data_IF_601888786252
#
_entry.id   IF_601888786252
#
_cell.length_a   1.000
_cell.length_b   1.000
_cell.length_c   1.000
_cell.angle_alpha   90.00
_cell.angle_beta   90.00
_cell.angle_gamma   90.00
#
_symmetry.space_group_name_H-M   'P 1'
#
loop_
_entity.id
_entity.type
_entity.pdbx_description
1 polymer ?
#
# COMPACT_ATOMS: atom_id res chain seq x y z
N UNK A 1 -11.61 2.22 4.93
CA UNK A 1 -11.13 3.15 4.74
C UNK A 1 -9.54 3.79 5.70
N UNK A 2 -9.35 2.79 6.76
CA UNK A 2 -8.28 3.47 7.80
C UNK A 2 -6.85 1.94 7.15
N UNK A 3 -5.91 2.40 7.13
CA UNK A 3 -4.70 1.99 6.85
C UNK A 3 -3.68 1.81 8.04
N UNK A 4 -3.04 0.20 7.73
CA UNK A 4 -2.29 -0.13 8.53
C UNK A 4 -2.58 -1.10 9.56
N UNK A 5 -1.57 -1.15 10.64
CA UNK A 5 -1.76 -2.45 11.53
C UNK A 5 -2.44 -1.93 12.94
N UNK A 6 -2.92 -2.13 13.67
CA UNK A 6 -3.11 -2.57 15.18
C UNK A 6 -1.93 -2.57 15.71
N UNK A 7 -1.08 -1.32 16.57
CA UNK A 7 -0.10 -1.74 17.28
C UNK A 7 0.60 -2.27 18.16
N UNK A 8 0.12 -2.77 19.00
CA UNK A 8 0.17 -3.66 20.17
C UNK A 8 0.38 -5.01 20.01
N UNK A 9 -0.27 -5.90 19.04
CA UNK A 9 -0.26 -6.95 18.34
C UNK A 9 0.42 -7.22 16.60
N UNK A 10 0.08 -6.27 16.00
CA UNK A 10 0.44 -6.01 14.72
C UNK A 10 -0.56 -6.78 14.21
N UNK A 11 -2.20 -6.78 14.33
CA UNK A 11 -2.98 -7.63 13.70
C UNK A 11 -3.19 -6.45 12.81
N UNK A 12 -3.74 -6.76 11.61
CA UNK A 12 -4.47 -6.18 10.72
C UNK A 12 -6.17 -5.72 11.37
N UNK A 13 -6.12 -4.53 11.13
CA UNK A 13 -7.24 -3.58 11.78
C UNK A 13 -8.78 -4.22 11.66
N UNK A 14 -9.08 -5.23 10.20
CA UNK A 14 -10.39 -6.19 10.56
C UNK A 14 -10.00 -7.15 11.61
N UNK A 15 -9.04 -7.81 11.92
CA UNK A 15 -8.66 -8.90 12.58
C UNK A 15 -8.63 -8.06 14.30
N UNK A 16 -8.14 -7.06 14.13
CA UNK A 16 -8.06 -6.09 15.68
C UNK A 16 -9.78 -5.87 15.94
N UNK A 17 -10.43 -5.48 15.23
CA UNK A 17 -12.07 -5.53 15.30
C UNK A 17 -12.58 -6.46 15.27
N UNK A 18 -12.31 -7.71 14.63
CA UNK A 18 -13.00 -9.01 15.04
C UNK A 18 -13.03 -9.45 16.55
N UNK A 19 -11.46 -9.36 17.12
CA UNK A 19 -11.19 -9.44 18.10
C UNK A 19 -11.75 -8.48 19.35
N UNK A 20 -11.83 -7.25 19.09
CA UNK A 20 -12.57 -6.21 20.10
C UNK A 20 -13.97 -6.52 20.34
N UNK A 21 -14.74 -6.65 18.96
CA UNK A 21 -16.14 -6.68 18.54
C UNK A 21 -17.05 -7.83 18.54
N UNK A 22 -16.05 -9.13 18.62
CA UNK A 22 -16.77 -10.39 18.32
C UNK A 22 -17.46 -9.90 17.09
N UNK A 23 -17.47 -9.24 16.10
CA UNK A 23 -17.79 -9.02 14.98
C UNK A 23 -17.63 -9.61 14.13
N UNK A 24 -17.86 -10.39 12.65
CA UNK A 24 -17.44 -10.20 11.87
C UNK A 24 -18.39 -9.48 10.29
N UNK A 25 -19.31 -9.09 10.31
CA UNK A 25 -20.01 -7.95 9.58
C UNK A 25 -19.94 -7.52 9.30
N UNK A 26 -18.52 -6.70 8.58
CA UNK A 26 -18.19 -5.82 8.29
C UNK A 26 -17.51 -6.00 6.61
N UNK A 27 -17.43 -4.61 5.81
CA UNK A 27 -16.36 -4.48 4.81
C UNK A 27 -15.32 -3.45 4.71
N UNK A 28 -14.36 -3.83 3.61
CA UNK A 28 -13.41 -2.60 3.58
C UNK A 28 -13.41 -2.05 2.58
N UNK A 29 -13.03 -0.64 2.33
CA UNK A 29 -13.37 0.22 1.28
C UNK A 29 -11.76 0.47 0.81
N UNK A 30 -11.40 0.36 -0.04
CA UNK A 30 -10.54 0.43 -0.82
C UNK A 30 -10.04 0.70 -2.47
N UNK A 31 -9.58 1.16 -3.05
CA UNK A 31 -9.02 1.71 -4.25
C UNK A 31 -8.63 2.86 -4.80
N UNK A 32 -8.59 2.81 -5.91
CA UNK A 32 -7.66 4.22 -6.81
C UNK A 32 -8.75 5.43 -7.06
N UNK A 33 -8.81 6.47 -5.63
CA UNK A 33 -9.53 6.98 -4.98
C UNK A 33 -9.07 8.22 -4.75
N UNK A 34 -8.99 9.11 -5.16
CA UNK A 34 -8.60 10.55 -4.54
C UNK A 34 -9.81 11.16 -4.60
N UNK A 35 -9.99 12.21 -3.21
CA UNK A 35 -11.37 12.67 -2.81
C UNK A 35 -11.68 13.33 -3.61
N UNK A 36 -10.72 14.40 -4.46
CA UNK A 36 -10.79 15.48 -5.11
C UNK A 36 -11.69 14.72 -5.77
N UNK A 37 -10.88 13.86 -6.95
CA UNK A 37 -11.34 13.99 -8.06
C UNK A 37 -13.14 12.73 -8.02
N UNK A 38 -13.12 12.13 -7.06
CA UNK A 38 -14.34 11.64 -7.05
C UNK A 38 -15.37 12.60 -6.25
N UNK A 39 -15.46 13.70 -5.72
CA UNK A 39 -16.19 14.54 -5.56
C UNK A 39 -16.02 15.46 -6.52
N UNK A 40 -15.67 15.77 -8.01
CA UNK A 40 -15.85 16.26 -9.21
C UNK A 40 -16.52 14.90 -10.09
N UNK A 41 -16.61 14.11 -10.06
CA UNK A 41 -17.42 13.09 -10.63
C UNK A 41 -16.80 12.36 -11.35
N UNK A 42 -15.06 12.66 -11.18
CA UNK A 42 -14.39 11.87 -11.62
C UNK A 42 -14.56 10.31 -11.99
N UNK A 43 -14.59 9.97 -13.28
CA UNK A 43 -15.04 7.92 -13.55
C UNK A 43 -13.99 8.00 -12.33
N UNK A 44 -14.36 6.87 -11.47
CA UNK A 44 -13.51 6.32 -10.26
C UNK A 44 -14.13 5.16 -10.15
N UNK A 45 -13.14 3.66 -10.05
CA UNK A 45 -13.48 2.65 -9.47
C UNK A 45 -13.11 2.23 -7.72
N UNK A 46 -13.79 1.07 -6.93
CA UNK A 46 -13.33 0.48 -5.56
C UNK A 46 -13.81 -0.76 -5.40
N UNK A 47 -12.80 -1.42 -4.74
CA UNK A 47 -13.34 -2.85 -4.13
C UNK A 47 -13.84 -2.47 -2.77
N UNK A 48 -15.52 -3.15 -2.56
CA UNK A 48 -15.62 -3.43 -1.61
C UNK A 48 -15.67 -4.86 -0.70
N UNK A 49 -14.73 -5.03 -0.11
CA UNK A 49 -14.09 -6.74 0.30
C UNK A 49 -14.69 -7.06 1.53
N UNK A 50 -15.05 -7.95 1.56
CA UNK A 50 -16.02 -8.63 2.80
C UNK A 50 -15.73 -10.04 2.76
N UNK A 51 -15.92 -11.20 3.60
CA UNK A 51 -15.83 -12.51 3.59
C UNK A 51 -17.27 -12.79 3.38
N UNK A 52 -18.67 -11.91 3.96
CA UNK A 52 -19.55 -12.21 3.71
C UNK A 52 -20.12 -11.04 1.89
N UNK A 53 -20.94 -12.00 1.01
CA UNK A 53 -20.56 -10.86 -0.18
C UNK A 53 -21.71 -10.06 -0.15
N UNK A 54 -22.89 -10.98 1.08
CA UNK A 54 -23.95 -10.52 0.97
C UNK A 54 -23.97 -8.61 1.87
N UNK A 55 -23.08 -8.61 2.91
CA UNK A 55 -22.66 -7.70 3.47
C UNK A 55 -21.56 -6.63 1.52
N UNK A 56 -20.89 -7.03 1.32
CA UNK A 56 -20.24 -6.44 0.06
C UNK A 56 -21.34 -6.27 -0.76
N UNK A 57 -22.61 -6.92 -1.17
CA UNK A 57 -23.41 -6.31 -2.26
C UNK A 57 -24.22 -5.03 -1.66
N UNK A 58 -24.73 -4.84 -0.58
CA UNK A 58 -25.79 -4.23 0.38
C UNK A 58 -24.35 -2.71 0.13
N UNK A 59 -22.92 -2.99 0.30
CA UNK A 59 -22.48 -1.81 0.38
C UNK A 59 -22.22 -1.11 -1.28
N UNK A 60 -22.03 -1.86 -2.12
CA UNK A 60 -21.98 -1.52 -3.30
C UNK A 60 -23.29 -1.33 -3.97
N UNK A 61 -24.43 -1.60 -3.45
CA UNK A 61 -25.61 -1.18 -4.05
C UNK A 61 -25.84 0.56 -3.31
N UNK A 62 -25.44 0.89 -2.39
CA UNK A 62 -25.28 1.89 -1.90
C UNK A 62 -24.07 3.10 -2.38
N UNK A 63 -23.01 2.40 -2.92
CA UNK A 63 -21.90 3.12 -3.44
C UNK A 63 -22.08 3.88 -5.28
N UNK A 64 -23.00 2.74 -5.51
CA UNK A 64 -22.86 2.84 -7.19
C UNK A 64 -23.68 3.76 -7.65
N UNK A 65 -23.04 4.26 -8.83
CA UNK A 65 -23.61 5.33 -9.47
C UNK A 65 -23.17 5.89 -10.76
N UNK A 66 -23.54 7.08 -11.34
CA UNK A 66 -22.70 7.07 -12.86
C UNK A 66 -21.66 7.21 -12.92
N UNK A 67 -20.91 7.62 -11.98
CA UNK A 67 -19.40 8.06 -12.15
C UNK A 67 -18.47 7.03 -11.07
N UNK A 68 -19.33 6.24 -10.37
CA UNK A 68 -18.59 5.99 -8.86
C UNK A 68 -18.71 4.53 -8.84
N UNK A 69 -18.11 3.01 -8.90
CA UNK A 69 -18.50 1.84 -9.62
C UNK A 69 -17.73 0.83 -7.85
N UNK A 70 -18.57 -0.02 -7.61
CA UNK A 70 -18.03 -0.64 -6.37
C UNK A 70 -17.92 -2.03 -7.34
N UNK A 71 -16.51 -2.86 -6.77
CA UNK A 71 -16.77 -4.17 -6.98
C UNK A 71 -16.52 -4.52 -6.20
N UNK A 72 -16.89 -6.30 -6.11
CA UNK A 72 -16.90 -7.26 -4.39
C UNK A 72 -15.33 -7.35 -4.85
N UNK A 73 -14.88 -8.03 -3.70
CA UNK A 73 -13.48 -8.89 -3.38
C UNK A 73 -13.58 -9.41 -2.04
N UNK A 74 -13.03 -10.65 -2.13
CA UNK A 74 -13.27 -12.06 -1.28
C UNK A 74 -13.43 -12.05 -0.06
N UNK A 75 -11.95 -11.13 0.16
CA UNK A 75 -10.50 -11.23 1.45
C UNK A 75 -10.62 -9.60 1.55
N UNK A 76 -10.97 -9.30 2.91
CA UNK A 76 -10.85 -7.80 3.45
C UNK A 76 -8.96 -7.71 3.68
N UNK A 77 -8.44 -8.77 4.02
CA UNK A 77 -6.97 -8.87 4.67
C UNK A 77 -6.67 -8.82 3.66
N UNK A 78 -6.71 -8.65 2.06
CA UNK A 78 -5.72 -8.23 1.00
C UNK A 78 -5.88 -6.77 0.52
N UNK A 79 -7.06 -6.50 0.15
CA UNK A 79 -7.10 -5.20 0.86
C UNK A 79 -6.12 -4.30 1.56
N UNK A 80 -6.57 -4.50 2.43
CA UNK A 80 -5.53 -3.82 3.71
C UNK A 80 -4.07 -4.27 3.80
N UNK A 81 -3.25 -5.15 3.31
CA UNK A 81 -2.56 -5.57 3.17
C UNK A 81 -1.76 -4.86 1.52
N UNK A 82 -2.57 -4.55 0.60
CA UNK A 82 -2.45 -3.44 -0.74
C UNK A 82 -2.59 -2.10 -0.22
N UNK A 83 -3.45 -1.85 0.57
CA UNK A 83 -3.48 -0.38 1.01
C UNK A 83 -1.95 -0.21 2.03
N UNK A 84 -1.61 -0.79 2.86
CA UNK A 84 -0.28 -0.67 3.64
C UNK A 84 0.92 -0.61 2.22
N UNK A 85 0.91 -1.59 1.25
CA UNK A 85 2.59 -1.80 0.96
C UNK A 85 2.25 -0.75 -0.08
N UNK A 86 1.02 -0.72 -0.76
CA UNK A 86 0.89 0.27 -1.71
C UNK A 86 2.22 1.87 -1.50
N UNK A 87 1.61 2.37 0.00
CA UNK A 87 2.49 3.50 0.20
C UNK A 87 4.00 3.37 0.72
N UNK A 88 4.46 2.28 0.76
CA UNK A 88 5.81 2.03 0.71
C UNK A 88 6.93 2.07 -0.30
N UNK A 89 6.16 1.43 -1.05
CA UNK A 89 6.50 1.50 -3.23
C UNK A 89 6.23 2.67 -3.09
N UNK A 90 5.56 3.22 -2.93
CA UNK A 90 5.06 5.33 -3.12
C UNK A 90 6.54 5.62 -2.82
N UNK A 91 6.47 5.48 -1.76
CA UNK A 91 8.07 6.26 -1.23
C UNK A 91 9.35 5.63 -2.33
N UNK A 92 9.32 4.66 -2.67
CA UNK A 92 10.51 3.66 -3.73
C UNK A 92 10.39 4.42 -4.60
N UNK A 93 8.85 4.62 -5.40
CA UNK A 93 9.00 5.38 -6.91
C UNK A 93 9.33 6.57 -6.52
N UNK A 94 9.42 7.55 -5.77
CA UNK A 94 9.33 8.88 -5.97
C UNK A 94 11.00 8.72 -5.42
N UNK A 95 11.61 7.97 -4.62
CA UNK A 95 13.26 7.62 -4.64
C UNK A 95 13.63 7.57 -5.73
N UNK A 96 13.38 6.51 -6.85
CA UNK A 96 13.47 6.51 -8.27
C UNK A 96 13.67 7.42 -9.22
N UNK A 97 12.22 8.53 -9.05
CA UNK A 97 12.23 9.67 -9.77
C UNK A 97 13.09 10.80 -9.60
N UNK A 98 13.48 10.73 -7.99
CA UNK A 98 14.13 11.60 -7.71
C UNK A 98 16.06 11.36 -7.89
N UNK A 99 16.12 10.41 -7.89
CA UNK A 99 17.75 10.12 -8.51
C UNK A 99 17.71 9.67 -10.13
N UNK A 100 16.82 10.03 -11.19
CA UNK A 100 16.84 9.78 -12.09
C UNK A 100 16.75 8.45 -13.10
N UNK A 101 16.32 7.24 -11.92
CA UNK A 101 16.57 5.88 -12.14
C UNK A 101 16.01 5.01 -13.45
N UNK A 102 15.47 6.23 -13.93
CA UNK A 102 14.59 5.92 -15.46
C UNK A 102 13.03 4.87 -15.04
N UNK A 103 12.10 4.61 -16.04
CA UNK A 103 10.70 4.15 -15.72
C UNK A 103 11.25 2.44 -15.71
N UNK A 104 12.09 2.31 -16.00
CA UNK A 104 12.06 0.76 -16.39
C UNK A 104 12.30 0.08 -15.26
N UNK A 105 13.39 1.18 -13.94
CA UNK A 105 13.45 0.81 -12.61
C UNK A 105 12.04 0.96 -11.78
N UNK A 106 11.49 1.18 -11.78
CA UNK A 106 10.24 1.85 -11.63
C UNK A 106 9.30 0.83 -11.81
N UNK A 107 9.13 0.33 -12.68
CA UNK A 107 8.47 -1.00 -13.20
C UNK A 107 9.01 -1.97 -12.71
N UNK A 108 10.39 -2.24 -12.75
CA UNK A 108 10.63 -3.21 -12.02
C UNK A 108 10.31 -3.05 -10.62
N UNK A 109 10.24 -2.48 -10.02
CA UNK A 109 10.40 -1.66 -8.39
C UNK A 109 9.11 -2.28 -8.22
N UNK A 110 7.86 -1.76 -8.83
CA UNK A 110 6.55 -2.30 -8.75
C UNK A 110 6.30 -4.00 -8.73
N UNK A 111 6.33 -4.43 -9.81
CA UNK A 111 6.92 -6.03 -10.24
C UNK A 111 7.54 -6.35 -8.61
N UNK A 112 8.53 -5.99 -8.37
CA UNK A 112 8.83 -6.99 -6.82
C UNK A 112 7.92 -6.24 -5.87
N UNK A 113 7.29 -5.14 -5.76
CA UNK A 113 7.15 -4.94 -4.95
C UNK A 113 5.34 -5.63 -4.99
N UNK A 114 4.62 -5.78 -6.28
CA UNK A 114 3.25 -6.91 -5.77
C UNK A 114 3.80 -8.44 -6.19
N UNK A 115 5.16 -8.65 -6.15
CA UNK A 115 5.48 -10.17 -5.60
C UNK A 115 5.27 -9.89 -4.20
N UNK A 116 5.89 -9.10 -3.37
CA UNK A 116 5.94 -9.26 -1.84
C UNK A 116 4.52 -9.62 -1.19
N UNK A 117 3.56 -8.40 -1.86
CA UNK A 117 2.48 -8.21 -1.56
C UNK A 117 1.88 -9.99 -1.56
N UNK A 118 1.78 -10.22 -2.57
CA UNK A 118 1.32 -11.98 -3.08
C UNK A 118 1.88 -12.60 -2.12
N UNK A 119 3.66 -12.76 -1.05
CA UNK A 119 3.87 -13.54 -0.57
C UNK A 119 3.55 -13.15 0.83
N UNK A 120 3.22 -12.10 1.51
CA UNK A 120 2.26 -11.55 2.14
C UNK A 120 1.18 -12.41 2.60
N UNK A 121 -0.05 -11.81 1.54
CA UNK A 121 -0.94 -12.49 1.55
C UNK A 121 -1.24 -14.32 1.31
N UNK A 122 -0.45 -14.91 0.43
CA UNK A 122 0.19 -16.54 1.09
C UNK A 122 0.08 -16.82 2.02
N UNK A 123 0.75 -16.18 2.89
CA UNK A 123 1.72 -16.90 4.05
C UNK A 123 0.14 -16.41 4.97
N UNK A 124 -0.04 -15.45 5.31
CA UNK A 124 -1.32 -15.23 6.09
C UNK A 124 -2.77 -15.93 5.54
N UNK A 125 -3.11 -16.97 4.56
CA UNK A 125 -4.00 -17.29 3.76
C UNK A 125 -4.68 -16.51 3.49
N UNK A 126 -4.69 -15.17 2.68
CA UNK A 126 -5.68 -14.03 2.55
C UNK A 126 -5.74 -14.65 0.85
N UNK A 127 -6.44 -14.08 0.13
CA UNK A 127 -6.19 -14.00 -1.16
C UNK A 127 -5.78 -13.43 -1.70
N UNK A 128 -5.01 -13.93 -2.82
CA UNK A 128 -3.64 -13.10 -3.53
C UNK A 128 -4.00 -12.81 -4.84
N UNK A 129 -5.30 -12.75 -5.38
CA UNK A 129 -5.71 -11.84 -6.51
C UNK A 129 -5.42 -10.53 -5.89
N UNK A 130 -4.58 -10.05 -7.11
CA UNK A 130 -4.46 -8.18 -6.80
C UNK A 130 -5.19 -7.54 -8.02
N UNK A 131 -5.39 -7.89 -9.13
CA UNK A 131 -6.11 -7.86 -10.47
C UNK A 131 -7.53 -6.93 -9.91
N UNK A 132 -7.56 -6.16 -9.09
CA UNK A 132 -8.89 -5.58 -8.70
C UNK A 132 -8.62 -3.89 -8.18
N UNK A 133 -9.40 -3.13 -7.71
CA UNK A 133 -9.01 -1.97 -7.52
C UNK A 133 -8.64 -1.39 -6.23
N UNK A 134 -8.64 -2.22 -5.28
CA UNK A 134 -7.82 -1.69 -4.08
C UNK A 134 -6.16 -2.42 -4.63
N UNK A 135 -5.67 -3.38 -5.54
CA UNK A 135 -4.71 -4.00 -5.56
C UNK A 135 -3.97 -3.40 -6.62
N UNK A 136 -3.90 -3.76 -7.80
CA UNK A 136 -3.06 -2.92 -9.20
C UNK A 136 -3.92 -1.37 -9.36
N UNK A 137 -5.11 -1.66 -9.18
CA UNK A 137 -5.57 0.46 -9.12
C UNK A 137 -5.33 1.07 -8.36
N UNK A 138 -5.02 1.23 -6.94
CA UNK A 138 -4.26 1.89 -5.87
C UNK A 138 -3.20 1.88 -5.72
N UNK A 139 -1.92 0.67 -6.36
CA UNK A 139 -0.71 0.52 -6.07
C UNK A 139 -0.35 1.63 -7.68
N UNK A 140 -1.22 1.35 -8.53
CA UNK A 140 -0.76 2.59 -9.51
C UNK A 140 -1.40 3.97 -9.72
N UNK A 141 -2.15 3.92 -9.30
CA UNK A 141 -2.34 5.65 -8.71
C UNK A 141 -1.18 6.15 -7.40
N UNK A 142 -1.07 5.49 -6.66
CA UNK A 142 -0.62 5.70 -5.56
C UNK A 142 0.89 5.74 -6.12
N UNK A 143 1.50 4.90 -6.57
CA UNK A 143 3.12 5.03 -7.59
C UNK A 143 3.29 5.89 -8.25
N UNK A 144 2.41 6.37 -9.07
CA UNK A 144 2.49 7.27 -10.59
C UNK A 144 2.32 8.32 -10.44
N UNK A 145 1.67 8.81 -9.17
CA UNK A 145 1.26 10.67 -9.06
C UNK A 145 2.12 11.29 -7.98
N UNK A 146 2.37 12.42 -8.33
CA UNK A 146 3.13 13.34 -7.44
C UNK A 146 2.05 13.86 -6.81
N UNK A 147 0.76 13.62 -6.39
CA UNK A 147 -0.26 14.06 -5.57
C UNK A 147 -0.08 13.13 -4.15
N UNK A 148 0.69 11.85 -4.28
CA UNK A 148 0.84 10.90 -3.00
C UNK A 148 1.61 11.69 -2.30
N UNK A 149 1.20 11.72 -1.18
CA UNK A 149 2.33 12.28 0.07
C UNK A 149 3.71 11.38 -0.32
N UNK A 150 3.67 10.49 -0.03
CA UNK A 150 4.36 9.18 0.10
C UNK A 150 5.47 9.02 -0.76
N UNK A 151 4.73 9.30 -1.91
CA UNK A 151 5.81 9.41 -3.18
C UNK A 151 6.69 10.97 -3.29
N UNK A 152 5.94 12.18 -2.54
CA UNK A 152 6.84 13.38 -2.39
C UNK A 152 7.45 12.99 -1.19
N UNK A 153 7.65 11.97 -0.23
CA UNK A 153 8.41 11.70 0.72
C UNK A 153 9.98 11.31 0.00
N UNK A 154 9.46 10.19 -1.13
CA UNK A 154 11.03 9.27 -1.87
C UNK A 154 11.48 10.84 -2.49
N UNK A 155 10.70 11.50 -3.53
CA UNK A 155 11.68 12.44 -4.09
C UNK A 155 12.12 13.65 -3.01
N UNK A 156 11.75 14.04 -1.88
CA UNK A 156 12.88 14.44 -0.95
C UNK A 156 13.84 13.36 -0.06
N UNK A 157 13.91 12.57 0.08
CA UNK A 157 15.09 11.74 0.13
C UNK A 157 15.87 11.30 -0.71
N UNK A 158 15.53 11.44 -1.63
CA UNK A 158 16.37 11.30 -3.25
C UNK A 158 17.33 12.95 -3.23
N UNK A 159 16.83 13.91 -3.13
CA UNK A 159 17.51 15.35 -3.15
C UNK A 159 18.12 15.56 -1.79
N UNK A 160 18.08 14.42 -1.20
CA UNK A 160 18.59 14.90 0.71
C UNK A 160 17.71 15.95 1.14
N UNK A 161 16.49 16.03 0.66
CA UNK A 161 15.83 16.98 1.90
C UNK A 161 15.26 16.65 2.76
N UNK A 162 15.11 17.34 3.77
CA UNK A 162 14.18 17.02 5.04
C UNK A 162 12.36 17.36 4.80
N UNK A 163 11.82 16.15 5.35
CA UNK A 163 10.47 15.85 4.91
C UNK A 163 9.81 16.99 6.34
N UNK A 164 8.86 17.67 5.78
CA UNK A 164 8.08 18.54 7.05
C UNK A 164 7.57 17.88 7.64
N UNK A 165 8.22 17.83 9.24
CA UNK A 165 7.48 17.35 10.44
C UNK A 165 6.19 17.56 10.80
N UNK A 166 5.66 18.15 9.93
CA UNK A 166 3.87 18.72 10.32
C UNK A 166 2.93 17.49 9.23
N UNK A 167 3.36 16.80 8.58
CA UNK A 167 3.17 16.11 7.25
C UNK A 167 3.14 15.30 8.08
N UNK A 168 2.04 13.99 7.79
CA UNK A 168 1.81 12.85 7.93
C UNK A 168 2.24 11.95 6.89
N UNK A 169 3.08 10.83 7.09
CA UNK A 169 3.64 10.08 5.89
C UNK A 169 3.49 8.98 6.21
N UNK A 170 2.13 8.12 6.05
CA UNK A 170 1.41 6.94 6.31
C UNK A 170 2.11 5.75 6.10
N UNK A 171 3.37 5.71 4.53
CA UNK A 171 4.08 4.85 4.05
C UNK A 171 5.43 4.62 5.00
N UNK A 172 6.23 5.74 5.65
CA UNK A 172 6.87 5.56 6.41
C UNK A 172 6.53 5.12 8.01
N UNK A 173 5.48 5.49 8.21
CA UNK A 173 5.06 4.55 9.39
C UNK A 173 5.01 2.85 9.59
N UNK A 174 4.18 2.47 8.27
CA UNK A 174 3.94 1.06 7.80
C UNK A 174 5.68 0.50 7.04
N UNK A 175 6.24 1.19 6.92
CA UNK A 175 7.63 0.73 6.56
C UNK A 175 8.20 -0.18 7.81
N UNK A 176 8.04 0.14 8.42
CA UNK A 176 8.60 -0.39 9.91
C UNK A 176 8.05 -1.15 10.58
N UNK A 177 6.23 -1.49 10.56
CA UNK A 177 5.51 -1.78 10.71
C UNK A 177 5.11 -3.68 10.10
N UNK A 178 5.21 -3.43 8.35
CA UNK A 178 5.43 -4.70 7.51
C UNK A 178 6.56 -4.92 7.56
N UNK A 179 7.67 -5.24 8.15
CA UNK A 179 8.80 -5.70 8.15
C UNK A 179 8.43 -6.53 9.05
N UNK A 180 8.37 -5.98 10.57
CA UNK A 180 8.22 -6.55 11.73
C UNK A 180 6.97 -8.13 11.79
N UNK A 181 5.61 -7.16 10.87
CA UNK A 181 4.76 -7.90 10.01
C UNK A 181 5.26 -9.36 9.39
N UNK A 182 5.65 -9.34 8.46
CA UNK A 182 6.47 -10.30 7.69
C UNK A 182 7.22 -11.08 8.84
N UNK A 183 8.16 -10.62 9.43
CA UNK A 183 9.39 -11.34 10.18
C UNK A 183 8.45 -12.45 11.32
N UNK A 184 6.89 -11.80 12.00
CA UNK A 184 6.30 -12.80 12.65
C UNK A 184 5.76 -14.16 11.28
N UNK A 185 5.53 -13.73 10.45
CA UNK A 185 5.11 -15.19 9.56
C UNK A 185 5.90 -15.70 8.74
N UNK A 186 7.51 -15.80 8.99
CA UNK A 186 8.89 -16.14 8.54
C UNK A 186 9.19 -15.84 6.74
N UNK A 187 8.56 -14.57 7.33
CA UNK A 187 9.33 -14.28 5.74
C UNK A 187 9.52 -13.04 5.38
N UNK A 188 10.74 -12.18 4.28
CA UNK A 188 11.32 -11.73 3.88
C UNK A 188 11.02 -10.78 2.84
N UNK A 189 11.25 -9.55 2.78
CA UNK A 189 10.40 -8.87 2.25
C UNK A 189 11.86 -7.87 1.73
N UNK A 190 12.09 -7.74 1.00
CA UNK A 190 13.74 -7.10 0.43
C UNK A 190 13.55 -5.71 0.29
N UNK A 191 12.61 -5.34 -0.69
CA UNK A 191 12.20 -4.03 -1.19
C UNK A 191 11.89 -3.60 -0.04
N UNK A 192 10.39 -3.79 0.95
CA UNK A 192 10.08 -3.01 1.62
C UNK A 192 11.15 -2.90 2.86
N UNK A 193 12.10 -3.84 3.21
CA UNK A 193 13.08 -3.69 4.09
C UNK A 193 13.88 -2.67 3.77
N UNK A 194 14.75 -2.92 2.59
CA UNK A 194 15.39 -1.85 2.15
C UNK A 194 14.99 0.01 2.14
N UNK A 195 13.51 -0.73 1.74
CA UNK A 195 13.13 1.49 1.77
C UNK A 195 12.74 1.69 3.34
N UNK A 196 12.26 0.59 3.88
CA UNK A 196 12.25 1.46 5.49
C UNK A 196 13.77 1.44 6.26
N UNK A 197 14.98 1.07 5.69
CA UNK A 197 16.14 1.43 6.04
C UNK A 197 16.82 2.85 5.86
N UNK A 198 16.28 2.66 4.32
CA UNK A 198 16.57 4.34 3.63
C UNK A 198 15.37 5.52 4.20
N UNK A 199 14.44 5.24 5.03
CA UNK A 199 13.59 6.12 5.86
C UNK A 199 14.34 6.52 6.62
N UNK A 200 15.12 5.55 7.44
CA UNK A 200 14.97 5.87 8.76
C UNK A 200 17.09 5.84 8.98
N UNK A 201 17.76 5.76 7.98
CA UNK A 201 18.65 5.70 7.87
C UNK A 201 19.73 7.05 7.17
N UNK A 202 21.07 7.34 7.57
CA UNK A 202 21.77 8.18 7.01
C UNK A 202 22.46 7.93 6.17
N UNK A 203 22.14 7.82 4.54
CA UNK A 203 22.53 7.49 3.92
C UNK A 203 22.84 8.33 2.82
N UNK A 204 24.34 8.33 1.90
CA UNK A 204 24.59 9.02 0.44
C UNK A 204 23.70 8.74 -0.30
N UNK A 205 22.89 10.14 -1.17
CA UNK A 205 22.52 9.14 -2.44
C UNK A 205 22.82 8.01 -3.52
N UNK A 206 24.37 7.90 -3.45
CA UNK A 206 25.20 6.85 -3.90
C UNK A 206 24.66 5.27 -3.23
N UNK A 207 24.69 5.42 -1.86
CA UNK A 207 24.32 4.28 -1.43
C UNK A 207 22.21 3.97 -1.48
N UNK A 208 22.24 5.03 -1.18
CA UNK A 208 20.35 4.53 -1.82
C UNK A 208 20.33 4.14 -3.01
N UNK A 209 20.68 5.13 -4.16
CA UNK A 209 20.57 3.88 -5.50
C UNK A 209 21.01 3.02 -5.35
N UNK A 210 22.17 2.02 -5.08
CA UNK A 210 22.57 0.80 -4.75
C UNK A 210 21.87 0.07 -4.82
N UNK A 211 21.61 0.50 -3.27
CA UNK A 211 20.46 -0.07 -2.17
C UNK A 211 19.21 -0.75 -2.85
N UNK A 212 18.59 0.48 -4.03
CA UNK A 212 17.38 0.32 -4.14
C UNK A 212 17.78 -0.44 -5.46
N UNK A 213 18.41 -0.52 -6.68
CA UNK A 213 18.87 -1.53 -7.70
C UNK A 213 18.99 -3.01 -7.07
N UNK A 214 19.81 -3.03 -5.95
CA UNK A 214 20.03 -4.29 -5.54
C UNK A 214 18.87 -5.13 -5.00
N UNK A 215 18.02 -4.31 -4.16
CA UNK A 215 16.54 -4.89 -3.58
C UNK A 215 15.97 -5.23 -4.74
N UNK A 216 15.45 -4.69 -6.12
CA UNK A 216 14.75 -4.75 -7.14
C UNK A 216 15.06 -5.74 -7.97
N UNK A 217 16.60 -6.22 -8.05
CA UNK A 217 17.26 -7.30 -8.50
C UNK A 217 17.34 -8.19 -7.88
N UNK A 218 17.74 -8.21 -6.46
CA UNK A 218 17.36 -9.62 -5.47
C UNK A 218 15.85 -10.34 -6.40
#
# INVERSE_FOLDING_TARGET
CSKGFEHKNLDLITDAFEKITKRNNYAVLSGPNFAIEVANKVPSVTSVASFDENIAKNVINILNNKYFKAQFHPDPRTAEICGIVKNILAIGCGIADGLNLGVNTKSALLVKGVNEIQKLCIAIKANDDLENPAGFGDIFLTCSSTKSRNNSLGLLIAKGLKPDPNTTYEGANSAKLIVEFAKKHNLKLDLCEEINKIIGGNYSLNEIKQNIITAILS
#
